data_IF_449762015961
#
_entry.id   IF_449762015961
#
_cell.length_a   1.000
_cell.length_b   1.000
_cell.length_c   1.000
_cell.angle_alpha   90.00
_cell.angle_beta   90.00
_cell.angle_gamma   90.00
#
_symmetry.space_group_name_H-M   'P 1'
#
loop_
_entity.id
_entity.type
_entity.pdbx_description
1 polymer ?
#
# COMPACT_ATOMS: atom_id res chain seq x y z
N UNK A 1 2.23 8.11 -8.28
CA UNK A 1 2.28 7.25 -6.75
C UNK A 1 2.65 8.43 -5.94
N UNK A 2 2.12 8.02 -4.74
CA UNK A 2 2.25 9.29 -3.19
C UNK A 2 2.25 8.86 -1.80
N UNK A 3 3.29 9.21 -1.30
CA UNK A 3 3.67 8.49 0.04
C UNK A 3 4.90 7.22 0.21
N UNK A 4 5.43 6.71 -0.94
CA UNK A 4 6.17 6.32 -1.38
C UNK A 4 7.58 6.93 -0.70
N UNK A 5 7.53 7.86 -0.85
CA UNK A 5 8.88 8.53 -0.35
C UNK A 5 8.99 8.53 1.33
N UNK A 6 8.09 9.29 1.49
CA UNK A 6 8.17 9.62 3.06
C UNK A 6 7.86 8.19 4.07
N UNK A 7 7.19 7.04 3.39
CA UNK A 7 7.59 5.80 4.25
C UNK A 7 8.75 5.67 4.67
N UNK A 8 9.83 5.65 2.98
CA UNK A 8 10.95 5.34 2.95
C UNK A 8 11.93 6.02 3.98
N UNK A 9 11.86 7.35 3.93
CA UNK A 9 12.54 8.14 5.02
C UNK A 9 11.68 8.13 6.53
N UNK A 10 11.04 7.54 6.79
CA UNK A 10 10.20 7.28 8.04
C UNK A 10 10.55 5.88 8.04
N UNK A 11 10.90 4.95 7.57
CA UNK A 11 11.78 3.82 8.07
C UNK A 11 13.13 3.81 7.91
N UNK A 12 13.65 4.84 7.47
CA UNK A 12 15.35 4.64 7.48
C UNK A 12 15.64 5.62 8.97
N UNK A 13 14.56 6.44 9.44
CA UNK A 13 14.50 7.26 10.25
C UNK A 13 14.39 6.75 11.67
N UNK A 14 14.07 5.04 11.68
CA UNK A 14 13.61 4.12 12.75
C UNK A 14 12.13 4.04 12.90
N UNK A 15 11.37 4.30 11.90
CA UNK A 15 9.99 3.61 12.01
C UNK A 15 9.80 2.65 11.54
N UNK A 16 8.86 1.48 12.39
CA UNK A 16 8.99 0.07 12.10
C UNK A 16 7.13 -0.56 11.74
N UNK A 17 7.02 -0.08 10.74
CA UNK A 17 5.21 -0.16 10.38
C UNK A 17 5.41 -1.50 9.94
N UNK A 18 4.27 -2.69 10.68
CA UNK A 18 3.89 -3.90 10.09
C UNK A 18 3.32 -3.94 9.06
N UNK A 19 2.36 -2.98 8.63
CA UNK A 19 0.78 -2.77 7.81
C UNK A 19 1.80 -1.90 6.81
N UNK A 20 1.00 -1.83 5.66
CA UNK A 20 1.16 -0.64 4.66
C UNK A 20 -0.55 -0.31 3.93
N UNK A 21 -1.14 0.58 3.60
CA UNK A 21 -2.35 0.48 2.60
C UNK A 21 -1.41 0.80 1.01
N UNK A 22 -2.26 0.45 0.02
CA UNK A 22 -1.83 0.37 -1.60
C UNK A 22 -3.01 0.75 -1.59
N UNK A 23 -3.21 2.19 -2.05
CA UNK A 23 -4.84 2.60 -2.18
C UNK A 23 -5.08 3.34 -3.88
N UNK A 24 -5.75 2.52 -4.23
CA UNK A 24 -6.05 3.15 -6.03
C UNK A 24 -7.13 4.47 -5.57
N UNK A 25 -6.47 5.55 -6.22
CA UNK A 25 -7.55 6.96 -6.18
C UNK A 25 -7.89 7.43 -7.46
N UNK A 26 -8.90 8.12 -7.85
CA UNK A 26 -9.43 8.21 -8.90
C UNK A 26 -7.85 9.58 -9.52
N UNK A 27 -7.55 9.91 -10.71
CA UNK A 27 -6.90 11.06 -10.89
C UNK A 27 -7.73 12.58 -10.54
N UNK A 28 -7.00 13.53 -10.01
CA UNK A 28 -7.48 14.42 -9.49
C UNK A 28 -7.97 14.61 -7.99
N UNK A 29 -7.26 13.43 -7.67
CA UNK A 29 -8.09 13.29 -5.51
C UNK A 29 -7.46 14.47 -5.17
N UNK A 30 -7.96 14.90 -4.91
CA UNK A 30 -7.23 16.36 -3.56
C UNK A 30 -7.58 15.38 -2.03
N UNK A 31 -5.86 16.25 -1.48
CA UNK A 31 -5.89 15.79 -0.18
C UNK A 31 -5.80 17.02 0.75
N UNK A 32 -6.49 16.55 1.61
CA UNK A 32 -6.48 17.59 2.85
C UNK A 32 -5.21 17.13 3.66
N UNK A 33 -5.20 18.12 4.59
CA UNK A 33 -3.27 17.81 5.53
C UNK A 33 -3.94 16.84 6.43
N UNK A 34 -5.00 16.02 6.63
CA UNK A 34 -4.29 14.62 7.24
C UNK A 34 -5.28 13.54 6.47
N UNK A 35 -5.63 13.46 5.15
CA UNK A 35 -5.82 12.68 4.23
C UNK A 35 -4.56 12.46 3.13
N UNK A 36 -3.65 13.35 2.94
CA UNK A 36 -2.33 13.46 1.97
C UNK A 36 -1.29 12.25 2.75
N UNK A 37 -1.27 11.26 2.12
CA UNK A 37 -0.03 10.48 2.44
C UNK A 37 1.34 10.68 3.34
N UNK A 38 1.46 11.44 2.38
CA UNK A 38 2.65 12.07 2.84
C UNK A 38 3.00 13.05 4.45
N UNK A 39 1.65 13.74 4.60
CA UNK A 39 2.06 14.26 5.58
C UNK A 39 1.29 13.20 6.77
N UNK A 40 0.57 12.20 6.59
CA UNK A 40 0.11 10.80 7.79
C UNK A 40 1.28 10.05 8.22
N UNK A 41 2.54 10.07 7.37
CA UNK A 41 3.68 9.57 7.90
C UNK A 41 4.42 10.55 8.16
N UNK A 42 5.38 10.27 9.17
CA UNK A 42 6.45 11.01 9.61
C UNK A 42 6.35 11.91 10.55
N UNK A 43 5.28 12.06 11.18
CA UNK A 43 4.54 13.18 12.56
C UNK A 43 5.38 12.31 14.00
N UNK A 44 6.00 13.14 14.69
CA UNK A 44 6.39 12.16 15.63
C UNK A 44 5.46 12.99 16.67
N UNK A 45 5.29 12.09 17.72
CA UNK A 45 4.64 12.29 18.62
C UNK A 45 5.14 11.86 20.29
N UNK A 46 5.27 12.44 20.62
CA UNK A 46 6.13 11.56 22.31
C UNK A 46 7.30 11.17 21.89
N UNK A 47 7.92 11.41 21.14
CA UNK A 47 8.98 10.47 20.69
C UNK A 47 9.03 9.28 19.30
N UNK A 48 7.55 8.87 19.53
CA UNK A 48 7.09 8.15 18.52
C UNK A 48 6.84 8.65 17.05
N UNK A 49 6.90 7.51 16.49
CA UNK A 49 6.36 7.82 14.85
C UNK A 49 4.65 7.54 15.12
N UNK A 50 3.66 8.14 14.57
CA UNK A 50 2.59 8.00 14.70
C UNK A 50 2.03 8.41 12.83
N UNK A 51 1.15 8.00 12.57
CA UNK A 51 0.66 7.60 11.44
C UNK A 51 0.32 6.25 10.65
N UNK A 52 -0.28 6.21 10.01
CA UNK A 52 -0.72 5.14 8.80
C UNK A 52 -0.25 5.03 7.36
N UNK A 53 0.84 4.18 7.54
CA UNK A 53 1.31 3.92 6.02
C UNK A 53 0.84 3.61 4.94
N UNK A 54 0.54 4.54 4.24
CA UNK A 54 -0.46 4.56 2.81
C UNK A 54 0.42 5.34 1.51
N UNK A 55 0.25 4.50 0.73
CA UNK A 55 0.85 4.64 -0.76
C UNK A 55 -0.29 4.75 -1.71
N UNK A 56 -0.62 6.19 -2.11
CA UNK A 56 -1.52 6.48 -3.26
C UNK A 56 -1.27 5.82 -4.79
N UNK A 57 -2.21 5.45 -5.63
CA UNK A 57 -1.86 4.94 -6.87
C UNK A 57 -3.14 5.34 -7.71
N UNK A 58 -2.68 6.20 -8.64
CA UNK A 58 -3.58 6.71 -9.71
C UNK A 58 -4.18 5.60 -9.83
N UNK A 59 -5.58 5.54 -10.55
CA UNK A 59 -6.28 4.16 -11.23
C UNK A 59 -5.67 4.17 -12.70
N UNK A 60 -5.20 5.40 -13.07
CA UNK A 60 -4.35 5.48 -14.46
C UNK A 60 -2.91 5.03 -14.49
N UNK A 61 -1.99 4.98 -13.57
CA UNK A 61 -0.92 4.11 -12.72
C UNK A 61 -0.58 2.70 -13.72
N UNK A 62 0.71 2.74 -14.26
CA UNK A 62 0.58 1.21 -14.78
C UNK A 62 1.31 0.99 -13.54
N UNK A 63 0.79 -0.38 -13.30
CA UNK A 63 1.16 -1.48 -11.95
C UNK A 63 2.70 -1.74 -12.33
N UNK A 64 2.84 -2.10 -13.80
CA UNK A 64 4.74 -2.58 -13.50
C UNK A 64 5.29 -1.63 -13.59
N UNK A 65 5.19 -0.51 -13.48
CA UNK A 65 6.25 0.59 -13.49
C UNK A 65 6.12 0.65 -12.07
N UNK A 66 5.55 0.70 -11.45
CA UNK A 66 5.52 1.29 -9.85
C UNK A 66 6.59 0.52 -9.05
N UNK A 67 7.28 0.91 -8.59
CA UNK A 67 8.22 1.07 -7.25
C UNK A 67 7.55 0.52 -6.39
N UNK A 68 7.92 -0.78 -5.75
CA UNK A 68 7.02 -0.67 -4.29
C UNK A 68 8.12 -1.26 -2.96
N UNK A 69 9.30 -0.92 -3.45
CA UNK A 69 10.29 -1.17 -2.64
C UNK A 69 9.96 -0.94 -1.19
N UNK A 70 9.29 0.18 -0.57
CA UNK A 70 8.85 0.59 0.58
C UNK A 70 7.83 -1.08 1.26
N UNK A 71 7.34 -1.54 0.21
CA UNK A 71 6.53 -2.29 1.25
C UNK A 71 7.36 -3.85 1.61
N UNK A 72 8.49 -4.05 1.32
CA UNK A 72 9.49 -5.14 1.91
C UNK A 72 9.11 -5.12 3.11
N UNK A 73 8.91 -6.51 3.52
CA UNK A 73 8.48 -7.43 4.56
C UNK A 73 7.29 -6.74 5.22
N UNK A 74 6.65 -5.84 4.82
CA UNK A 74 4.86 -5.14 5.68
C UNK A 74 3.87 -6.36 5.09
N UNK A 75 2.77 -6.61 5.58
CA UNK A 75 1.45 -6.50 5.09
C UNK A 75 0.84 -5.46 4.76
N UNK A 76 0.88 -6.04 3.03
CA UNK A 76 0.09 -5.01 1.93
C UNK A 76 -1.01 -4.93 1.66
N UNK A 77 -2.28 -4.03 2.47
CA UNK A 77 -3.56 -3.83 1.80
C UNK A 77 -4.08 -3.03 1.12
N UNK A 78 -4.34 -3.86 -0.08
CA UNK A 78 -4.68 -3.60 -1.48
C UNK A 78 -6.14 -3.00 -1.28
N UNK A 79 -5.88 -1.69 -1.99
CA UNK A 79 -7.82 -1.33 -1.80
C UNK A 79 -7.91 -0.93 -3.57
N UNK A 80 -8.88 -1.36 -4.27
CA UNK A 80 -9.09 -0.97 -5.73
C UNK A 80 -10.52 -1.18 -6.06
N UNK A 81 -10.54 -0.32 -7.39
CA UNK A 81 -11.72 -0.52 -8.15
C UNK A 81 -12.69 -1.44 -8.33
N UNK A 82 -11.61 -2.34 -8.56
CA UNK A 82 -11.89 -3.75 -9.09
C UNK A 82 -10.56 -5.01 -8.82
N UNK A 83 -11.42 -5.90 -8.88
CA UNK A 83 -10.75 -7.10 -8.71
C UNK A 83 -9.73 -7.09 -9.81
N UNK A 84 -10.13 -7.06 -11.30
CA UNK A 84 -8.31 -6.92 -12.29
C UNK A 84 -7.71 -5.84 -11.57
N UNK A 85 -7.90 -5.18 -11.42
CA UNK A 85 -6.81 -4.19 -11.00
C UNK A 85 -6.45 -4.26 -9.38
N UNK A 86 -7.01 -4.62 -8.53
CA UNK A 86 -6.33 -5.25 -7.45
C UNK A 86 -5.06 -6.45 -7.67
N UNK A 87 -5.64 -7.62 -8.56
CA UNK A 87 -4.65 -8.56 -9.14
C UNK A 87 -3.15 -7.95 -9.87
N UNK A 88 -3.14 -6.78 -10.40
CA UNK A 88 -2.29 -6.18 -10.97
C UNK A 88 -1.46 -5.57 -9.86
N UNK A 89 -2.08 -4.90 -9.26
CA UNK A 89 -1.15 -4.55 -7.88
C UNK A 89 -0.76 -5.44 -6.84
N UNK A 90 -1.56 -6.64 -6.86
CA UNK A 90 -0.64 -7.31 -5.73
C UNK A 90 0.55 -8.06 -6.68
N UNK A 91 0.11 -8.72 -7.63
CA UNK A 91 1.08 -9.09 -8.31
C UNK A 91 2.46 -8.56 -8.28
N UNK A 92 1.89 -7.03 -8.86
CA UNK A 92 3.07 -6.09 -8.57
C UNK A 92 4.14 -6.19 -6.64
N UNK A 93 3.44 -6.24 -6.12
CA UNK A 93 3.49 -5.74 -4.45
C UNK A 93 4.38 -7.08 -4.67
N UNK A 94 4.14 -8.33 -5.00
CA UNK A 94 4.80 -9.62 -4.67
C UNK A 94 5.63 -9.54 -5.06
N UNK A 95 6.47 -8.86 -5.90
CA UNK A 95 7.91 -8.63 -6.69
C UNK A 95 8.75 -8.15 -5.42
N UNK A 96 8.42 -7.82 -4.69
CA UNK A 96 9.03 -6.62 -3.37
C UNK A 96 9.31 -7.38 -2.31
N UNK A 97 9.11 -8.37 -2.22
CA UNK A 97 8.72 -9.37 -0.70
C UNK A 97 7.93 -8.90 0.49
N UNK A 98 6.80 -8.58 -0.19
CA UNK A 98 5.86 -8.54 1.10
C UNK A 98 5.41 -9.58 1.91
N UNK A 99 5.26 -9.49 3.07
CA UNK A 99 5.19 -10.27 4.23
C UNK A 99 3.61 -11.12 3.98
N UNK A 100 3.46 -10.41 3.39
CA UNK A 100 1.76 -10.68 3.17
C UNK A 100 1.00 -9.90 2.04
N UNK A 101 0.18 -9.86 1.43
CA UNK A 101 -0.89 -9.55 1.02
C UNK A 101 -2.31 -9.43 0.69
N UNK A 102 -3.06 -8.70 1.17
CA UNK A 102 -4.73 -9.05 1.61
C UNK A 102 -4.99 -7.34 0.36
N UNK A 103 -6.05 -7.94 -0.44
CA UNK A 103 -6.60 -7.01 -1.41
C UNK A 103 -8.47 -7.78 -0.99
N UNK A 104 -9.04 -6.13 -1.02
CA UNK A 104 -10.64 -6.28 -0.59
C UNK A 104 -11.39 -5.25 -1.41
N UNK A 105 -12.46 -5.61 -1.80
CA UNK A 105 -13.42 -4.62 -2.03
C UNK A 105 -14.66 -5.24 -2.55
N UNK A 106 -15.66 -4.79 -3.01
CA UNK A 106 -17.43 -4.90 -3.51
C UNK A 106 -17.19 -6.27 -4.28
N UNK A 107 -16.08 -6.28 -5.11
CA UNK A 107 -15.82 -7.96 -5.60
C UNK A 107 -15.31 -9.00 -4.89
N UNK A 108 -15.09 -8.56 -3.72
CA UNK A 108 -14.57 -9.51 -2.51
C UNK A 108 -13.16 -9.65 -2.17
N UNK A 109 -12.63 -10.88 -1.27
CA UNK A 109 -11.65 -10.78 -0.98
C UNK A 109 -10.19 -12.14 -1.46
N UNK A 110 -9.02 -11.19 -1.72
CA UNK A 110 -8.21 -11.90 -2.04
C UNK A 110 -6.65 -11.89 -0.84
N UNK A 111 -6.17 -13.07 -0.83
CA UNK A 111 -4.92 -13.14 -0.59
C UNK A 111 -3.50 -13.76 -0.86
N UNK A 112 -2.52 -13.23 -0.84
CA UNK A 112 -1.12 -13.67 -1.26
C UNK A 112 -0.58 -13.86 -0.27
N UNK A 113 0.44 -15.08 -0.37
CA UNK A 113 1.38 -15.35 0.74
C UNK A 113 2.85 -15.82 0.06
N UNK A 114 3.99 -15.49 0.73
CA UNK A 114 4.83 -16.06 0.21
C UNK A 114 5.06 -17.66 0.25
N UNK A 115 5.22 -18.28 -0.97
CA UNK A 115 5.25 -19.75 -0.99
C UNK A 115 3.73 -20.16 -1.39
N UNK A 116 2.64 -19.81 -1.05
CA UNK A 116 1.15 -20.08 -0.88
C UNK A 116 0.71 -19.64 -2.43
N UNK A 117 1.18 -18.47 -2.86
CA UNK A 117 0.89 -17.94 -4.12
C UNK A 117 -0.70 -17.09 -3.53
N UNK A 118 -1.55 -17.32 -4.65
CA UNK A 118 -2.58 -15.97 -4.73
C UNK A 118 -4.02 -17.24 -3.93
N UNK A 119 -4.53 -17.06 -3.64
CA UNK A 119 -5.92 -17.31 -3.00
C UNK A 119 -7.22 -16.36 -3.17
N UNK A 120 -8.10 -16.86 -3.45
CA UNK A 120 -9.46 -15.81 -3.17
C UNK A 120 -10.08 -16.55 -2.08
N UNK A 121 -10.73 -15.14 -1.08
CA UNK A 121 -11.12 -15.97 0.32
C UNK A 121 -12.87 -15.62 -0.82
N UNK A 122 -13.67 -16.65 -0.75
CA UNK A 122 -14.81 -16.69 -0.44
C UNK A 122 -15.83 -14.73 -0.29
N UNK A 123 -16.54 -14.06 -1.21
CA UNK A 123 -17.40 -13.40 -1.20
C UNK A 123 -18.25 -13.22 0.08
#
# INVERSE_FOLDING_TARGET
MIGHQSLIGARMAGFRPTDVWLTCVPEGMTYGRFTHPEAQIGQVSDGRFVGQPDIHIHDGENASALDLRPVVGLVVHVVAPSKARALQLMRRAAAFSPAKIIAAGEWGTMLWTPGGGFLELNP
#
